data_IF_013781923344
#
_entry.id   IF_013781923344
#
_cell.length_a   1.000
_cell.length_b   1.000
_cell.length_c   1.000
_cell.angle_alpha   90.00
_cell.angle_beta   90.00
_cell.angle_gamma   90.00
#
_symmetry.space_group_name_H-M   'P 1'
#
loop_
_entity.id
_entity.type
_entity.pdbx_description
1 polymer ?
#
# COMPACT_ATOMS: atom_id res chain seq x y z
N UNK A 1 -19.45 15.74 -7.67
CA UNK A 1 -18.43 15.05 -6.75
C UNK A 1 -17.47 15.63 -5.95
N UNK A 2 -17.04 15.31 -4.95
CA UNK A 2 -16.81 15.53 -4.25
C UNK A 2 -15.17 14.61 -3.72
N UNK A 3 -14.00 14.72 -4.34
CA UNK A 3 -12.86 13.73 -4.11
C UNK A 3 -11.64 14.75 -3.34
N UNK A 4 -11.95 14.98 -1.82
CA UNK A 4 -10.77 15.36 -0.87
C UNK A 4 -10.17 14.72 0.17
N UNK A 5 -9.17 14.75 0.57
CA UNK A 5 -8.09 14.28 1.02
C UNK A 5 -8.44 14.14 2.28
N UNK A 6 -8.88 12.75 2.54
CA UNK A 6 -9.40 12.20 4.28
C UNK A 6 -7.71 11.80 4.77
N UNK A 7 -6.81 12.75 5.38
CA UNK A 7 -5.45 12.33 5.84
C UNK A 7 -5.99 11.63 7.35
N UNK A 8 -4.93 10.80 7.69
CA UNK A 8 -4.88 10.51 9.48
C UNK A 8 -4.38 11.79 10.20
N UNK A 9 -5.03 11.94 11.13
CA UNK A 9 -4.44 12.42 12.35
C UNK A 9 -3.55 11.51 13.07
N UNK A 10 -2.87 12.64 14.50
CA UNK A 10 -1.67 12.17 15.14
C UNK A 10 -2.03 10.98 15.87
N UNK A 11 -3.23 10.79 15.92
CA UNK A 11 -3.65 9.82 17.12
C UNK A 11 -4.33 8.64 16.30
N UNK A 12 -4.02 8.71 14.64
CA UNK A 12 -4.31 7.60 13.83
C UNK A 12 -6.08 7.44 13.23
N UNK A 13 -6.28 8.76 13.68
CA UNK A 13 -8.20 8.83 13.07
C UNK A 13 -8.55 9.30 11.98
N UNK A 14 -8.96 9.53 11.29
CA UNK A 14 -9.05 10.07 10.17
C UNK A 14 -9.91 11.72 10.52
N UNK A 15 -8.88 12.53 9.76
CA UNK A 15 -9.27 14.12 9.63
C UNK A 15 -10.18 14.58 8.20
N UNK A 16 -11.32 14.56 9.24
CA UNK A 16 -12.49 15.01 8.15
C UNK A 16 -12.82 16.44 7.80
N UNK A 17 -11.91 17.05 8.80
CA UNK A 17 -11.88 18.86 8.38
C UNK A 17 -12.06 19.40 6.64
N UNK A 18 -11.23 18.36 5.85
CA UNK A 18 -11.51 19.27 4.24
C UNK A 18 -12.99 18.78 4.13
N UNK A 19 -13.87 17.76 4.79
CA UNK A 19 -14.78 16.98 4.13
C UNK A 19 -15.88 18.43 4.44
N UNK A 20 -15.43 18.45 6.20
CA UNK A 20 -16.75 19.60 6.80
C UNK A 20 -16.45 20.90 6.03
N UNK A 21 -15.50 21.47 5.72
CA UNK A 21 -15.51 22.65 4.85
C UNK A 21 -16.37 22.93 3.37
N UNK A 22 -16.15 21.68 2.67
CA UNK A 22 -16.75 21.27 1.45
C UNK A 22 -18.38 21.16 2.21
N UNK A 23 -18.30 21.18 3.20
CA UNK A 23 -19.89 20.44 3.19
C UNK A 23 -20.29 21.85 3.45
N UNK A 24 -20.45 22.65 4.54
CA UNK A 24 -20.12 24.06 4.69
C UNK A 24 -20.47 24.75 3.50
N UNK A 25 -19.75 25.03 2.51
CA UNK A 25 -20.13 25.73 1.33
C UNK A 25 -20.53 25.34 0.83
N UNK A 26 -21.54 23.67 0.33
CA UNK A 26 -21.95 22.80 -0.66
C UNK A 26 -23.65 23.48 0.11
N UNK A 27 -23.78 23.47 1.61
CA UNK A 27 -25.29 23.66 2.07
C UNK A 27 -25.53 25.23 1.44
N UNK A 28 -24.41 26.00 1.39
CA UNK A 28 -25.11 27.73 0.89
C UNK A 28 -25.36 27.34 -0.84
N UNK A 29 -25.07 26.51 -1.70
CA UNK A 29 -25.27 26.96 -3.19
C UNK A 29 -25.87 25.50 -4.00
N UNK A 30 -26.29 24.25 -2.92
CA UNK A 30 -26.80 23.34 -3.67
C UNK A 30 -28.64 23.30 -4.06
N UNK A 31 -28.56 23.42 -4.99
CA UNK A 31 -30.33 23.31 -5.77
C UNK A 31 -30.91 21.83 -4.91
N UNK A 32 -31.63 22.20 -4.72
CA UNK A 32 -32.81 20.90 -4.13
C UNK A 32 -32.97 19.39 -4.82
N UNK A 33 -32.51 19.52 -5.86
CA UNK A 33 -32.42 17.89 -6.65
C UNK A 33 -30.94 17.52 -6.80
N UNK A 34 -29.88 18.42 -6.60
CA UNK A 34 -28.57 17.93 -6.51
C UNK A 34 -28.25 16.71 -6.00
N UNK A 35 -27.71 15.72 -6.78
CA UNK A 35 -27.31 14.80 -6.36
C UNK A 35 -25.36 14.78 -5.51
N UNK A 36 -25.28 14.31 -4.31
CA UNK A 36 -23.62 14.96 -3.78
C UNK A 36 -22.98 13.04 -3.69
N UNK A 37 -22.65 13.35 -4.80
CA UNK A 37 -21.21 11.73 -4.59
C UNK A 37 -20.24 12.14 -4.00
N UNK A 38 -19.96 11.49 -3.03
CA UNK A 38 -18.80 11.57 -1.97
C UNK A 38 -17.93 10.43 -2.61
N UNK A 39 -16.67 10.77 -3.46
CA UNK A 39 -15.53 9.62 -3.67
C UNK A 39 -14.64 9.17 -2.37
N UNK A 40 -14.57 10.34 -1.98
CA UNK A 40 -13.72 10.43 -0.09
C UNK A 40 -13.98 9.58 0.27
N UNK A 41 -12.89 8.48 0.78
CA UNK A 41 -13.08 7.35 1.68
C UNK A 41 -13.57 8.41 3.29
N UNK A 42 -14.42 7.80 3.83
CA UNK A 42 -15.19 7.95 5.27
C UNK A 42 -15.17 6.94 6.01
N UNK A 43 -15.48 7.39 7.40
CA UNK A 43 -15.15 6.55 8.20
C UNK A 43 -16.74 5.63 8.46
N UNK A 44 -16.37 4.00 8.38
CA UNK A 44 -18.24 3.94 8.60
C UNK A 44 -18.57 4.24 9.48
N UNK A 45 -18.49 4.35 10.75
CA UNK A 45 -19.37 4.97 12.08
C UNK A 45 -19.21 6.67 11.66
N UNK A 46 -18.56 7.25 11.26
CA UNK A 46 -18.97 8.93 10.81
C UNK A 46 -20.19 8.71 9.53
N UNK A 47 -20.69 7.71 8.95
CA UNK A 47 -21.03 8.25 8.07
C UNK A 47 -22.39 8.66 8.36
N UNK A 48 -23.18 8.11 9.44
CA UNK A 48 -24.50 8.91 10.08
C UNK A 48 -24.57 9.87 10.63
N UNK A 49 -23.77 10.27 11.69
CA UNK A 49 -23.68 11.21 12.25
C UNK A 49 -23.09 12.78 11.21
N UNK A 50 -22.27 12.04 10.40
CA UNK A 50 -21.72 13.08 9.01
C UNK A 50 -22.86 13.44 8.04
N UNK A 51 -24.06 12.72 7.56
CA UNK A 51 -25.11 12.60 7.14
C UNK A 51 -26.13 13.30 7.98
N UNK A 52 -26.31 13.41 9.16
CA UNK A 52 -27.12 13.99 10.18
C UNK A 52 -26.71 15.46 10.29
N UNK A 53 -25.06 15.80 10.42
CA UNK A 53 -24.76 17.19 10.56
C UNK A 53 -24.59 17.79 9.43
N UNK A 54 -25.75 17.05 8.22
CA UNK A 54 -25.75 18.06 6.77
C UNK A 54 -27.49 18.37 6.70
N UNK A 55 -26.90 19.66 6.39
CA UNK A 55 -28.94 19.81 5.91
C UNK A 55 -29.28 19.67 4.68
N UNK A 56 -28.89 18.43 3.94
CA UNK A 56 -29.30 17.56 3.17
C UNK A 56 -29.64 16.31 3.49
N UNK A 57 -30.85 16.37 2.43
CA UNK A 57 -31.73 14.18 3.00
C UNK A 57 -30.53 13.35 2.70
N UNK A 58 -30.41 12.85 3.24
CA UNK A 58 -29.27 11.31 2.97
C UNK A 58 -29.96 10.44 1.74
N UNK A 59 -31.18 10.63 1.67
CA UNK A 59 -31.33 9.89 -0.17
C UNK A 59 -30.66 10.65 -1.07
N UNK A 60 -30.17 12.18 -0.48
CA UNK A 60 -29.45 12.67 -1.92
C UNK A 60 -28.58 12.32 -2.07
N UNK A 61 -26.98 11.88 -1.25
CA UNK A 61 -25.85 11.46 -0.97
C UNK A 61 -25.41 10.64 -0.99
N UNK A 62 -24.72 9.66 -2.49
CA UNK A 62 -24.45 8.66 -2.80
C UNK A 62 -22.74 8.63 -2.87
N UNK A 63 -22.53 7.40 -1.93
CA UNK A 63 -20.85 7.18 -2.24
C UNK A 63 -20.46 6.20 -3.03
N UNK A 64 -19.44 6.65 -3.55
CA UNK A 64 -18.70 5.67 -4.41
C UNK A 64 -16.85 5.73 -4.54
N UNK A 65 -16.63 5.00 -3.77
CA UNK A 65 -15.55 4.86 -3.21
C UNK A 65 -14.70 4.36 -4.25
N UNK A 66 -13.34 4.86 -4.16
CA UNK A 66 -12.04 4.76 -5.59
C UNK A 66 -11.78 3.77 -5.21
N UNK A 67 -11.14 2.99 -5.69
CA UNK A 67 -9.98 1.50 -6.05
C UNK A 67 -8.88 1.90 -6.93
N UNK A 68 -8.11 2.95 -6.98
CA UNK A 68 -7.35 3.23 -7.47
C UNK A 68 -5.78 3.07 -7.14
N UNK A 69 -4.99 2.49 -7.86
CA UNK A 69 -3.52 2.42 -7.26
C UNK A 69 -2.88 3.21 -8.13
N UNK A 70 -1.66 3.26 -7.00
CA UNK A 70 -0.75 5.01 -7.62
C UNK A 70 -0.12 3.87 -8.50
N UNK A 71 0.62 4.61 -9.66
CA UNK A 71 1.29 4.26 -10.56
C UNK A 71 0.53 3.75 -11.85
N UNK A 72 -0.83 3.64 -11.58
CA UNK A 72 -1.82 3.39 -12.50
C UNK A 72 -2.95 3.83 -12.53
N UNK A 73 -3.07 4.82 -11.78
CA UNK A 73 -4.55 5.60 -11.72
C UNK A 73 -5.65 5.09 -12.57
N UNK A 74 -5.06 6.10 -13.55
CA UNK A 74 -5.42 6.18 -14.91
C UNK A 74 -6.13 5.06 -15.66
N UNK A 75 -5.63 3.95 -15.55
CA UNK A 75 -5.91 2.77 -16.17
C UNK A 75 -6.95 2.20 -15.37
N UNK A 76 -6.79 2.25 -14.08
CA UNK A 76 -7.44 1.37 -13.15
C UNK A 76 -8.67 2.30 -13.04
N UNK A 77 -8.63 3.52 -13.48
CA UNK A 77 -10.36 4.20 -13.60
C UNK A 77 -10.92 4.46 -14.90
N UNK A 78 -10.14 3.86 -15.88
CA UNK A 78 -11.29 3.59 -16.93
C UNK A 78 -11.81 1.73 -17.53
N UNK A 79 -10.99 1.03 -16.62
CA UNK A 79 -10.87 -0.51 -16.45
C UNK A 79 -10.87 -0.80 -15.05
N UNK A 80 -11.60 -0.25 -14.01
CA UNK A 80 -11.78 -0.75 -12.75
C UNK A 80 -12.42 -2.48 -12.48
N UNK A 81 -11.70 -2.78 -11.84
CA UNK A 81 -12.28 -4.57 -11.67
C UNK A 81 -13.87 -4.34 -11.07
N UNK A 82 -14.23 -3.61 -10.19
CA UNK A 82 -15.76 -3.18 -9.81
C UNK A 82 -15.80 -1.59 -9.49
N UNK A 83 -16.93 -1.46 -9.72
CA UNK A 83 -17.65 -0.52 -9.02
C UNK A 83 -18.94 -0.54 -7.96
N UNK A 84 -18.37 0.52 -7.22
CA UNK A 84 -19.12 0.10 -5.60
C UNK A 84 -20.31 2.00 -5.55
N UNK A 85 -21.62 1.70 -5.56
CA UNK A 85 -22.37 2.63 -5.42
C UNK A 85 -23.09 2.52 -4.37
N UNK A 86 -23.02 3.29 -2.46
CA UNK A 86 -23.70 3.02 -1.64
C UNK A 86 -24.20 4.44 -1.79
N UNK A 87 -26.25 4.06 -0.91
CA UNK A 87 -26.76 5.04 -0.93
C UNK A 87 -27.88 4.09 -0.15
N UNK A 88 -28.85 5.17 0.31
CA UNK A 88 -30.21 4.52 1.02
C UNK A 88 -31.23 5.13 -0.36
N UNK A 89 -30.86 5.65 -1.47
CA UNK A 89 -31.92 6.16 -2.70
C UNK A 89 -31.30 5.15 -3.62
N UNK A 90 -32.13 3.84 -4.22
CA UNK A 90 -31.59 3.00 -5.15
C UNK A 90 -31.73 3.93 -6.80
N UNK A 91 -32.66 4.96 -6.81
CA UNK A 91 -33.07 5.91 -7.95
C UNK A 91 -31.60 6.83 -7.90
N UNK A 92 -31.42 7.58 -7.06
CA UNK A 92 -30.40 8.67 -6.84
C UNK A 92 -28.84 7.54 -7.03
N UNK A 93 -28.64 6.39 -6.71
CA UNK A 93 -27.89 5.85 -6.78
C UNK A 93 -27.72 4.92 -8.54
N UNK A 94 -28.61 5.20 -8.70
CA UNK A 94 -28.69 4.60 -10.25
C UNK A 94 -28.46 5.98 -11.53
N UNK A 95 -28.81 7.06 -11.03
CA UNK A 95 -28.80 7.93 -11.57
C UNK A 95 -26.61 8.30 -11.73
N UNK A 96 -26.30 8.01 -10.82
CA UNK A 96 -24.71 8.25 -10.32
C UNK A 96 -23.90 7.06 -11.67
N UNK A 97 -24.68 5.84 -11.56
CA UNK A 97 -24.05 4.71 -12.18
C UNK A 97 -24.24 4.96 -13.63
N UNK A 98 -25.23 6.05 -13.99
CA UNK A 98 -25.10 6.29 -15.51
C UNK A 98 -23.49 7.04 -15.93
N UNK A 99 -23.11 7.65 -14.88
CA UNK A 99 -21.51 8.02 -15.33
C UNK A 99 -20.11 7.14 -15.68
N UNK A 100 -21.10 6.06 -15.27
CA UNK A 100 -20.50 4.80 -15.98
C UNK A 100 -20.80 3.62 -16.90
N UNK A 101 -21.92 4.33 -17.34
CA UNK A 101 -22.80 3.53 -18.32
C UNK A 101 -21.54 2.95 -19.48
N UNK A 102 -20.49 3.40 -19.74
CA UNK A 102 -19.50 3.18 -21.03
C UNK A 102 -18.10 1.93 -20.17
N UNK A 103 -18.50 1.21 -19.38
CA UNK A 103 -17.20 0.54 -18.31
C UNK A 103 -17.84 -0.84 -18.39
N UNK A 104 -17.24 -1.61 -18.71
CA UNK A 104 -17.67 -2.87 -18.45
C UNK A 104 -17.64 -3.58 -17.20
N UNK A 105 -16.91 -2.74 -16.51
CA UNK A 105 -16.98 -3.55 -14.81
C UNK A 105 -18.66 -3.61 -14.35
N UNK A 106 -18.52 -4.50 -13.28
CA UNK A 106 -20.02 -5.12 -12.22
C UNK A 106 -20.12 -3.61 -11.41
N UNK A 107 -21.38 -3.20 -11.43
CA UNK A 107 -21.55 -1.95 -10.28
C UNK A 107 -21.82 -2.83 -9.70
N UNK A 108 -22.26 -2.49 -7.88
CA UNK A 108 -22.55 -2.71 -7.08
C UNK A 108 -23.04 -1.99 -6.74
N UNK A 109 -25.02 -2.27 -6.11
CA UNK A 109 -25.07 -1.27 -5.40
C UNK A 109 -25.40 -2.21 -3.42
N UNK A 110 -25.17 -1.03 -2.97
CA UNK A 110 -25.48 -1.09 -1.69
C UNK A 110 -25.58 0.37 -0.57
N UNK A 111 -26.02 -0.38 0.41
CA UNK A 111 -25.89 1.12 1.88
C UNK A 111 -24.52 1.60 1.52
N UNK A 112 -24.70 2.89 2.27
CA UNK A 112 -23.99 3.43 2.24
C UNK A 112 -22.70 2.78 3.26
N UNK A 113 -22.89 2.36 4.16
CA UNK A 113 -21.77 1.90 5.68
C UNK A 113 -21.09 0.86 4.75
N UNK A 114 -21.92 0.14 3.93
CA UNK A 114 -21.60 -1.30 3.59
C UNK A 114 -20.39 -0.74 1.93
N UNK A 115 -20.78 0.03 1.61
CA UNK A 115 -19.87 0.72 0.51
C UNK A 115 -18.52 1.06 1.08
N UNK A 116 -18.76 2.08 2.26
CA UNK A 116 -16.96 2.24 2.65
C UNK A 116 -16.34 0.89 3.56
N UNK A 117 -17.19 0.11 3.94
CA UNK A 117 -16.31 -0.71 5.02
C UNK A 117 -15.81 -2.10 3.54
N UNK A 118 -16.39 -2.30 1.97
CA UNK A 118 -16.16 -2.77 1.38
C UNK A 118 -14.19 -2.20 0.48
N UNK A 119 -14.27 -0.99 0.41
CA UNK A 119 -12.87 -0.44 0.76
C UNK A 119 -11.84 -0.69 1.94
N UNK A 120 -12.37 -0.24 3.17
CA UNK A 120 -11.44 -0.49 4.13
C UNK A 120 -10.64 -2.05 4.26
N UNK A 121 -11.85 -2.99 3.53
CA UNK A 121 -12.10 -4.37 4.29
C UNK A 121 -10.82 -4.57 2.99
N UNK A 122 -11.12 -4.15 1.52
CA UNK A 122 -10.16 -4.58 0.70
C UNK A 122 -8.99 -4.27 0.59
N UNK A 123 -8.82 -2.75 1.79
CA UNK A 123 -7.13 -2.74 1.57
C UNK A 123 -6.60 -3.35 3.05
N UNK A 124 -7.76 -3.63 3.90
CA UNK A 124 -6.93 -4.37 4.85
C UNK A 124 -6.71 -6.08 4.19
N UNK A 125 -7.40 -6.68 3.65
CA UNK A 125 -6.83 -7.88 3.04
C UNK A 125 -5.91 -8.22 2.41
N UNK A 126 -5.57 -6.83 1.39
CA UNK A 126 -3.88 -6.79 0.51
C UNK A 126 -3.10 -6.96 1.33
N UNK A 127 -2.82 -5.64 1.97
CA UNK A 127 -1.45 -6.46 3.42
C UNK A 127 -1.39 -7.15 3.98
N UNK A 128 -2.96 -8.18 4.44
CA UNK A 128 -2.43 -9.11 5.15
C UNK A 128 -1.92 -10.51 4.07
N UNK A 129 -2.76 -10.66 2.70
CA UNK A 129 -2.21 -11.14 2.26
C UNK A 129 -0.58 -11.37 2.26
N UNK A 130 0.03 -9.89 1.57
CA UNK A 130 2.21 -10.03 1.55
C UNK A 130 2.16 -9.54 2.80
N UNK A 131 1.71 -9.52 3.74
CA UNK A 131 2.29 -10.31 5.21
C UNK A 131 2.90 -11.54 5.41
N UNK A 132 1.43 -12.13 4.70
CA UNK A 132 1.52 -14.05 4.99
C UNK A 132 2.39 -14.42 4.07
N UNK A 133 2.46 -13.89 2.65
CA UNK A 133 3.90 -14.48 1.98
C UNK A 133 5.52 -13.74 2.03
N UNK A 134 5.50 -12.82 3.31
CA UNK A 134 6.11 -12.68 3.97
C UNK A 134 7.05 -13.77 4.71
N UNK A 135 6.09 -13.84 5.54
CA UNK A 135 6.16 -14.67 6.76
C UNK A 135 6.54 -16.25 6.21
N UNK A 136 5.60 -16.91 5.08
CA UNK A 136 6.19 -18.04 4.49
C UNK A 136 7.31 -17.85 3.88
N UNK A 137 7.78 -16.34 3.25
CA UNK A 137 9.36 -16.32 3.28
C UNK A 137 10.48 -17.43 4.12
N UNK A 138 10.12 -16.41 5.19
CA UNK A 138 11.18 -16.81 6.16
C UNK A 138 10.91 -17.95 6.60
N UNK A 139 9.97 -18.29 7.07
CA UNK A 139 9.83 -19.97 7.32
C UNK A 139 10.15 -21.23 6.18
N UNK A 140 10.29 -20.56 4.94
CA UNK A 140 10.95 -21.51 3.56
C UNK A 140 12.16 -21.46 3.27
N UNK A 141 12.64 -20.33 3.74
CA UNK A 141 14.05 -19.86 3.89
C UNK A 141 14.86 -21.03 4.89
N UNK A 142 14.13 -20.97 6.04
CA UNK A 142 14.45 -21.32 7.22
C UNK A 142 14.57 -23.42 7.33
N UNK A 143 13.92 -23.44 6.76
CA UNK A 143 13.36 -24.70 6.15
C UNK A 143 14.42 -25.54 4.86
N UNK A 144 15.15 -24.45 4.61
CA UNK A 144 15.70 -25.28 2.99
C UNK A 144 14.58 -25.38 1.88
N UNK A 145 13.96 -24.89 1.88
CA UNK A 145 12.60 -25.30 0.35
C UNK A 145 12.77 -24.16 -0.69
N UNK A 146 11.79 -24.14 -1.42
CA UNK A 146 12.57 -23.62 -2.86
C UNK A 146 11.25 -22.46 -2.31
N UNK A 147 10.87 -20.98 -2.00
CA UNK A 147 9.54 -20.44 -2.00
C UNK A 147 8.92 -20.14 -3.74
N UNK A 148 9.85 -19.93 -4.50
CA UNK A 148 9.16 -20.39 -5.76
C UNK A 148 7.73 -21.22 -6.33
N UNK A 149 8.81 -22.45 -5.75
CA UNK A 149 7.65 -23.57 -5.90
C UNK A 149 6.23 -24.07 -4.81
N UNK A 150 6.74 -23.55 -3.53
CA UNK A 150 6.05 -23.18 -2.34
C UNK A 150 4.92 -21.94 -3.18
N UNK A 151 5.23 -21.08 -3.56
CA UNK A 151 4.18 -20.15 -3.45
C UNK A 151 3.48 -20.10 -5.18
N UNK A 152 4.22 -20.66 -5.61
CA UNK A 152 3.44 -21.00 -7.58
C UNK A 152 2.51 -22.31 -7.03
N UNK A 153 3.04 -23.30 -6.08
CA UNK A 153 2.24 -24.59 -5.70
C UNK A 153 0.82 -24.10 -4.72
N UNK A 154 0.76 -23.04 -4.22
CA UNK A 154 -0.31 -22.33 -3.35
C UNK A 154 -1.36 -21.77 -4.29
N UNK A 155 -0.72 -20.83 -5.11
CA UNK A 155 -0.85 -19.82 -6.32
C UNK A 155 -2.04 -20.91 -7.49
N UNK A 156 -1.84 -22.03 -7.10
CA UNK A 156 -2.72 -23.27 -7.97
C UNK A 156 -3.84 -23.84 -7.80
N UNK A 157 -4.16 -23.47 -6.35
CA UNK A 157 -5.19 -23.19 -5.98
C UNK A 157 -6.28 -22.09 -6.09
N UNK A 158 -7.33 -22.73 -7.02
CA UNK A 158 -8.41 -21.17 -7.67
C UNK A 158 -8.85 -20.22 -6.52
N UNK A 159 -8.71 -21.04 -5.38
CA UNK A 159 -9.25 -20.20 -4.09
C UNK A 159 -8.51 -19.44 -3.59
N UNK A 160 -6.92 -19.63 -3.85
CA UNK A 160 -6.16 -18.24 -3.15
C UNK A 160 -5.32 -17.83 -4.64
N UNK A 161 -5.10 -18.10 -6.13
CA UNK A 161 -4.78 -17.54 -6.67
C UNK A 161 -3.40 -17.17 -7.02
N UNK A 162 -2.88 -16.44 -8.36
CA UNK A 162 -1.55 -16.13 -7.98
C UNK A 162 -0.79 -14.42 -7.95
N UNK A 163 -2.13 -14.00 -7.45
CA UNK A 163 -1.90 -12.22 -7.67
C UNK A 163 -1.71 -11.95 -5.76
N UNK A 164 -0.91 -11.39 -5.59
CA UNK A 164 -0.03 -10.65 -4.23
C UNK A 164 0.47 -12.28 -3.85
N UNK A 165 1.32 -13.06 -4.79
CA UNK A 165 1.79 -13.84 -3.53
C UNK A 165 3.42 -13.68 -4.08
N UNK A 166 3.89 -12.56 -4.19
CA UNK A 166 5.71 -11.92 -4.43
C UNK A 166 5.81 -11.61 -2.90
N UNK A 167 6.83 -12.26 -1.95
CA UNK A 167 7.61 -11.77 -1.72
C UNK A 167 8.06 -10.03 -1.50
N UNK A 168 8.27 -9.26 -0.98
CA UNK A 168 9.06 -8.34 -0.27
C UNK A 168 9.54 -7.64 0.71
N UNK A 169 10.46 -6.75 0.78
CA UNK A 169 11.22 -6.51 2.04
C UNK A 169 10.22 -6.29 3.23
N UNK A 170 8.57 -5.58 2.60
CA UNK A 170 8.20 -5.26 3.42
C UNK A 170 6.57 -4.29 2.36
N UNK A 171 5.93 -4.07 3.05
CA UNK A 171 4.38 -3.21 2.33
C UNK A 171 4.50 -1.74 3.15
N UNK A 172 3.99 -0.59 2.39
CA UNK A 172 3.69 0.64 2.98
C UNK A 172 2.74 1.08 1.82
N UNK A 173 3.26 2.82 1.48
CA UNK A 173 2.39 3.24 0.82
C UNK A 173 1.33 4.42 1.64
N UNK A 174 0.99 5.08 1.23
CA UNK A 174 -0.59 5.70 1.93
C UNK A 174 -1.29 5.22 1.87
N UNK A 175 -2.41 4.25 1.70
CA UNK A 175 -3.49 4.02 1.64
C UNK A 175 -3.52 2.78 2.34
N UNK A 176 -2.87 1.17 2.73
CA UNK A 176 -2.66 0.33 3.32
C UNK A 176 -2.33 0.79 4.73
N UNK A 177 -1.75 1.35 5.39
CA UNK A 177 -1.26 1.56 6.96
C UNK A 177 -2.15 2.44 7.33
N UNK A 178 -3.16 3.81 6.75
CA UNK A 178 -3.76 4.44 7.01
C UNK A 178 -5.20 3.59 7.36
N UNK A 179 -5.63 2.89 6.37
CA UNK A 179 -6.92 1.89 6.13
C UNK A 179 -6.89 1.36 7.19
N UNK A 180 -5.84 0.61 6.94
CA UNK A 180 -5.31 -1.10 8.69
C UNK A 180 -5.87 -0.10 10.05
N UNK A 181 -4.90 0.93 10.46
CA UNK A 181 -5.26 1.62 11.69
C UNK A 181 -6.54 2.30 11.87
N UNK A 182 -6.91 2.86 10.52
CA UNK A 182 -8.39 3.20 10.90
C UNK A 182 -9.29 1.86 11.17
N UNK A 183 -9.54 0.99 10.72
CA UNK A 183 -10.26 -0.16 11.23
C UNK A 183 -9.62 -1.04 12.25
N UNK A 184 -8.29 -0.65 12.53
CA UNK A 184 -8.16 -0.65 14.14
C UNK A 184 -9.24 -0.26 15.43
N UNK A 185 -8.65 1.27 15.16
CA UNK A 185 -9.50 2.03 15.98
C UNK A 185 -10.98 1.63 15.94
N UNK A 186 -11.63 1.43 14.54
CA UNK A 186 -13.15 1.27 14.73
C UNK A 186 -13.47 -0.19 15.48
N UNK A 187 -12.60 -0.91 15.30
CA UNK A 187 -12.53 -2.18 16.24
C UNK A 187 -12.27 -1.89 17.99
N UNK A 188 -11.51 -1.27 18.57
CA UNK A 188 -11.51 -1.19 19.38
C UNK A 188 -12.26 -0.24 20.24
N UNK A 189 -12.53 0.95 19.18
CA UNK A 189 -13.92 1.76 19.60
C UNK A 189 -15.42 0.90 19.45
N UNK A 190 -15.25 -0.14 18.78
CA UNK A 190 -16.74 -1.03 19.40
C UNK A 190 -16.43 -2.12 19.96
N UNK A 191 -15.49 -1.88 20.98
CA UNK A 191 -14.76 -3.19 22.06
C UNK A 191 -15.26 -4.89 20.81
N UNK A 192 -14.30 -4.93 19.81
CA UNK A 192 -14.14 -5.77 19.11
C UNK A 192 -12.49 -6.16 19.14
N UNK A 193 -12.48 -7.55 19.37
CA UNK A 193 -11.29 -8.17 19.41
C UNK A 193 -10.98 -8.36 17.87
N UNK A 194 -10.40 -8.34 17.36
CA UNK A 194 -9.95 -8.70 15.86
C UNK A 194 -8.11 -9.22 15.70
N UNK A 195 -7.96 -10.08 16.30
CA UNK A 195 -6.27 -10.39 16.43
C UNK A 195 -5.96 -10.20 14.95
N UNK A 196 -6.44 -10.61 13.98
CA UNK A 196 -5.94 -11.29 12.54
C UNK A 196 -5.62 -9.39 12.03
N UNK A 197 -6.29 -8.97 12.13
CA UNK A 197 -6.64 -7.44 11.63
C UNK A 197 -5.61 -6.55 12.08
N UNK A 198 -5.56 -6.88 14.00
CA UNK A 198 -4.45 -5.91 15.03
C UNK A 198 -3.05 -6.56 14.45
N UNK A 199 -2.63 -7.78 14.02
CA UNK A 199 -1.27 -8.10 14.03
C UNK A 199 -0.91 -7.85 12.68
N UNK A 200 -1.38 -7.07 11.75
CA UNK A 200 -1.01 -7.36 10.21
C UNK A 200 0.29 -6.71 10.20
N UNK A 201 0.37 -5.06 11.04
CA UNK A 201 1.10 -4.00 11.17
C UNK A 201 2.40 -4.50 11.45
N UNK A 202 1.96 -5.33 12.66
CA UNK A 202 3.25 -5.82 13.32
C UNK A 202 4.06 -6.73 12.51
N UNK A 203 3.38 -7.76 12.19
CA UNK A 203 4.14 -9.06 11.30
C UNK A 203 4.79 -8.20 10.34
N UNK A 204 4.17 -7.33 9.88
CA UNK A 204 5.11 -5.92 8.53
C UNK A 204 6.20 -5.47 9.26
N UNK A 205 6.36 -5.12 10.18
CA UNK A 205 7.28 -4.39 10.85
C UNK A 205 8.56 -5.36 11.19
N UNK A 206 7.71 -7.10 12.06
CA UNK A 206 8.85 -7.86 12.65
C UNK A 206 9.57 -8.34 10.71
N UNK A 207 9.38 -8.72 10.08
CA UNK A 207 9.59 -8.95 8.78
C UNK A 207 10.82 -7.77 8.02
N UNK A 208 10.49 -6.76 7.87
CA UNK A 208 11.51 -5.37 7.52
C UNK A 208 12.66 -5.87 8.64
N UNK A 209 12.65 -5.82 9.71
CA UNK A 209 13.76 -6.14 10.90
C UNK A 209 14.72 -7.37 10.26
N UNK A 210 13.70 -8.23 10.33
CA UNK A 210 14.12 -9.94 9.87
C UNK A 210 15.13 -9.44 8.40
N UNK A 211 14.02 -8.98 7.55
CA UNK A 211 14.68 -8.68 6.48
C UNK A 211 16.27 -7.97 6.31
N UNK A 212 16.78 -6.80 7.26
CA UNK A 212 17.41 -5.67 7.86
C UNK A 212 18.67 -6.91 8.01
N UNK A 213 18.39 -7.50 9.10
CA UNK A 213 19.36 -8.40 10.07
C UNK A 213 19.89 -9.54 8.82
N UNK A 214 19.08 -9.96 7.61
CA UNK A 214 19.51 -10.93 6.62
C UNK A 214 20.29 -10.26 5.92
N UNK A 215 20.37 -8.66 5.90
CA UNK A 215 21.09 -8.13 4.85
C UNK A 215 22.66 -8.64 5.46
N UNK A 216 22.71 -7.93 6.97
CA UNK A 216 23.97 -7.74 7.61
C UNK A 216 24.35 -9.23 7.68
N UNK A 217 24.06 -10.23 7.31
CA UNK A 217 23.95 -11.63 7.48
C UNK A 217 24.97 -11.76 5.84
N UNK A 218 24.09 -10.74 4.56
CA UNK A 218 24.68 -11.26 3.49
C UNK A 218 26.06 -10.59 3.82
N UNK A 219 25.91 -9.28 3.79
CA UNK A 219 26.91 -8.60 3.96
C UNK A 219 28.36 -9.19 4.43
N UNK A 220 28.22 -9.74 5.78
CA UNK A 220 29.23 -10.33 6.84
C UNK A 220 30.27 -11.82 5.59
N UNK A 221 29.22 -12.64 5.50
CA UNK A 221 29.55 -13.29 4.92
C UNK A 221 30.34 -13.45 3.14
N UNK A 222 29.92 -12.56 2.35
CA UNK A 222 30.40 -11.93 1.15
C UNK A 222 31.73 -10.90 2.03
N UNK A 223 31.91 -10.68 2.82
CA UNK A 223 32.80 -9.85 3.51
C UNK A 223 32.76 -8.02 2.89
N UNK A 224 31.38 -7.88 2.16
CA UNK A 224 31.37 -6.11 2.34
C UNK A 224 31.49 -5.49 3.02
N UNK A 225 31.78 -3.92 2.85
CA UNK A 225 32.05 -3.33 3.85
C UNK A 225 30.54 -2.31 3.87
N UNK A 226 29.76 -2.32 3.07
CA UNK A 226 28.93 -1.54 2.97
C UNK A 226 27.39 -2.07 2.59
N UNK A 227 25.99 -1.44 2.41
CA UNK A 227 24.73 -2.00 1.76
C UNK A 227 24.31 -0.51 0.83
N UNK A 228 23.71 -0.63 -0.22
CA UNK A 228 23.53 -0.20 -0.69
C UNK A 228 21.53 -0.36 -1.33
N UNK A 229 20.60 -0.12 -0.58
CA UNK A 229 19.31 -0.33 -0.93
C UNK A 229 18.86 0.62 -2.74
N UNK A 230 18.25 -0.30 -3.41
CA UNK A 230 18.20 0.84 -4.78
C UNK A 230 16.75 0.60 -4.81
N UNK A 231 16.27 2.23 -4.89
CA UNK A 231 14.55 2.57 -5.02
C UNK A 231 14.46 2.91 -3.22
N UNK A 232 13.76 4.36 -3.57
CA UNK A 232 13.33 4.65 -2.21
C UNK A 232 11.85 4.68 -2.03
N UNK A 233 10.53 4.55 -2.96
CA UNK A 233 9.68 4.45 -2.92
C UNK A 233 9.05 3.36 -2.50
N UNK A 234 7.83 2.98 -2.17
CA UNK A 234 6.89 2.04 -0.97
C UNK A 234 7.11 1.10 -2.41
N UNK A 235 6.62 0.87 -3.62
CA UNK A 235 6.89 0.26 -4.49
C UNK A 235 7.29 0.73 -5.69
N UNK A 236 7.21 0.03 -6.83
CA UNK A 236 7.73 0.14 -8.47
C UNK A 236 6.34 1.24 -9.03
N UNK A 237 7.07 1.95 -10.11
CA UNK A 237 6.55 2.84 -10.50
C UNK A 237 6.01 4.31 -9.69
N UNK A 238 6.46 4.45 -9.21
CA UNK A 238 5.66 5.42 -8.21
C UNK A 238 7.13 6.33 -7.69
N UNK A 239 6.83 7.65 -7.13
CA UNK A 239 7.79 8.57 -5.97
C UNK A 239 7.22 8.55 -5.27
N UNK A 240 5.84 7.85 -4.15
CA UNK A 240 5.65 8.17 -3.23
C UNK A 240 6.41 7.02 -2.52
N UNK A 241 7.09 7.77 -1.12
CA UNK A 241 8.02 7.45 -0.23
C UNK A 241 7.22 7.47 0.92
N UNK A 242 5.76 7.81 1.67
CA UNK A 242 5.08 7.48 2.60
C UNK A 242 5.42 5.85 3.08
N UNK A 243 5.37 5.44 4.58
CA UNK A 243 5.22 4.06 4.57
C UNK A 243 6.49 3.48 3.86
N UNK A 244 7.64 3.66 3.14
CA UNK A 244 8.34 3.02 2.52
C UNK A 244 9.10 2.04 3.08
N UNK A 245 9.23 1.03 2.70
CA UNK A 245 9.96 -0.23 3.29
C UNK A 245 11.17 0.37 3.36
N UNK A 246 11.87 0.77 2.50
CA UNK A 246 13.01 0.79 2.29
C UNK A 246 13.44 1.86 3.11
N UNK A 247 12.91 3.25 3.31
CA UNK A 247 13.38 3.94 4.09
C UNK A 247 12.95 3.53 5.81
N UNK A 248 12.18 2.83 6.13
CA UNK A 248 12.00 2.11 7.43
C UNK A 248 13.54 1.04 7.97
N UNK A 249 13.60 0.51 6.71
CA UNK A 249 15.16 -0.62 6.85
C UNK A 249 16.50 0.38 7.11
N UNK A 250 16.43 1.08 5.94
CA UNK A 250 17.72 2.20 6.33
C UNK A 250 17.81 2.93 7.92
N UNK A 251 16.82 3.17 8.38
CA UNK A 251 16.37 3.61 9.78
C UNK A 251 17.27 2.85 10.44
N UNK A 252 16.52 1.53 10.54
CA UNK A 252 16.84 0.41 11.36
C UNK A 252 18.03 0.43 11.15
N UNK A 253 18.84 -0.16 10.03
CA UNK A 253 20.20 -0.60 10.12
C UNK A 253 21.19 0.84 10.35
N UNK A 254 21.08 1.72 10.32
CA UNK A 254 21.79 2.91 10.40
C UNK A 254 21.84 2.92 11.92
N UNK A 255 20.75 2.65 12.81
CA UNK A 255 20.66 2.70 14.29
C UNK A 255 21.40 1.57 14.79
N UNK A 256 21.64 0.51 14.08
CA UNK A 256 22.55 -0.25 14.35
C UNK A 256 24.36 -0.22 14.00
N UNK A 257 24.46 0.93 13.69
CA UNK A 257 25.54 1.51 13.43
C UNK A 257 26.00 0.71 11.76
N UNK A 258 25.31 0.19 11.09
CA UNK A 258 25.75 -0.47 9.90
C UNK A 258 25.88 0.90 8.85
N UNK A 259 27.35 0.64 7.44
CA UNK A 259 26.57 1.72 7.00
C UNK A 259 26.26 1.14 5.76
N UNK A 260 25.31 2.01 5.50
CA UNK A 260 24.22 1.97 4.63
C UNK A 260 23.49 3.39 3.83
N UNK A 261 23.67 2.86 2.32
CA UNK A 261 23.02 4.59 1.79
C UNK A 261 21.87 3.89 1.22
N UNK A 262 21.07 4.62 0.30
CA UNK A 262 20.13 4.49 -0.80
C UNK A 262 20.87 5.44 -2.10
N UNK A 263 20.43 4.75 -3.15
CA UNK A 263 19.99 4.92 -4.57
C UNK A 263 18.90 4.94 -4.87
N UNK A 264 18.67 6.02 -5.60
CA UNK A 264 17.38 6.40 -6.71
C UNK A 264 17.81 7.57 -7.60
N UNK A 265 17.29 6.95 -8.51
CA UNK A 265 17.55 8.60 -9.63
C UNK A 265 16.39 9.34 -9.78
N UNK A 266 15.61 9.07 -9.28
CA UNK A 266 14.36 9.80 -9.54
C UNK A 266 13.51 11.03 -8.33
N UNK A 267 14.21 10.37 -7.15
CA UNK A 267 13.66 10.61 -5.76
C UNK A 267 14.78 11.48 -4.97
N UNK A 268 14.28 12.80 -4.97
CA UNK A 268 14.89 13.19 -3.81
C UNK A 268 14.67 13.59 -2.49
N UNK A 269 15.58 12.52 -1.59
CA UNK A 269 15.45 12.37 -0.26
C UNK A 269 15.77 13.52 0.43
N UNK A 270 15.78 13.87 1.84
CA UNK A 270 15.66 14.47 2.72
C UNK A 270 17.15 14.56 3.22
N UNK A 271 17.96 15.26 3.71
CA UNK A 271 19.27 15.75 4.75
C UNK A 271 19.14 14.31 5.28
N UNK A 272 18.25 13.78 6.52
CA UNK A 272 18.08 12.71 7.19
C UNK A 272 18.62 11.28 6.23
N UNK A 273 18.78 11.30 5.35
CA UNK A 273 19.07 10.03 4.31
C UNK A 273 20.92 10.13 3.48
N UNK A 274 21.56 9.36 4.20
CA UNK A 274 22.34 8.94 3.07
C UNK A 274 22.80 8.27 1.96
N UNK A 275 23.29 9.30 0.86
CA UNK A 275 22.63 9.33 -0.32
C UNK A 275 24.29 8.86 -1.09
N UNK A 276 23.83 7.74 -2.12
CA UNK A 276 25.00 7.72 -2.77
C UNK A 276 24.91 8.05 -4.41
N UNK A 277 25.64 8.61 -5.16
CA UNK A 277 25.22 8.99 -6.73
C UNK A 277 25.93 8.20 -7.31
N UNK A 278 26.85 7.20 -6.94
CA UNK A 278 27.69 6.04 -7.62
C UNK A 278 27.62 4.84 -7.07
N UNK A 279 28.63 4.36 -8.23
CA UNK A 279 28.56 2.48 -7.24
C UNK A 279 30.01 2.69 -6.91
N UNK A 280 30.25 1.42 -5.73
CA UNK A 280 31.37 1.77 -4.88
C UNK A 280 31.82 -0.07 -4.94
N UNK A 281 33.04 -0.37 -4.83
CA UNK A 281 33.31 -1.59 -4.56
C UNK A 281 33.02 -2.06 -3.36
N UNK A 282 33.62 -3.21 -2.97
CA UNK A 282 33.13 -4.14 -1.75
C UNK A 282 31.47 -3.62 -1.53
N UNK A 283 30.68 -3.97 -2.15
CA UNK A 283 29.26 -3.31 -1.53
C UNK A 283 27.95 -4.34 -1.97
N UNK A 284 27.19 -4.30 -0.69
CA UNK A 284 25.90 -5.51 -1.39
C UNK A 284 24.92 -4.61 -1.76
N UNK A 285 25.06 -4.13 -2.99
CA UNK A 285 23.20 -3.40 -3.94
C UNK A 285 22.00 -4.53 -3.57
N UNK A 286 20.97 -3.81 -2.91
CA UNK A 286 19.73 -4.28 -2.55
C UNK A 286 18.50 -3.60 -3.77
N UNK A 287 17.99 -4.84 -4.25
CA UNK A 287 17.00 -4.33 -5.20
C UNK A 287 15.63 -4.31 -3.91
N UNK A 288 15.21 -3.11 -3.89
CA UNK A 288 14.01 -3.43 -2.96
C UNK A 288 12.82 -3.36 -3.44
N UNK A 289 12.21 -3.44 -4.79
CA UNK A 289 11.44 -3.74 -5.42
C UNK A 289 11.52 -3.99 -6.94
N UNK A 290 10.75 -4.66 -7.88
CA UNK A 290 11.42 -5.04 -9.36
C UNK A 290 11.56 -3.97 -9.91
N UNK A 291 12.42 -3.70 -10.46
CA UNK A 291 12.74 -2.81 -11.55
C UNK A 291 13.04 -3.18 -12.73
N UNK A 292 12.33 -2.38 -13.98
CA UNK A 292 12.59 -2.88 -15.15
C UNK A 292 13.88 -3.38 -15.83
N UNK A 293 13.53 -4.28 -16.82
CA UNK A 293 14.48 -5.22 -17.43
C UNK A 293 15.39 -4.18 -18.03
N UNK A 294 15.34 -2.84 -18.70
CA UNK A 294 16.13 -1.55 -18.80
C UNK A 294 17.48 -1.48 -17.98
N UNK A 295 16.24 -0.92 -16.62
CA UNK A 295 17.12 -0.65 -15.57
C UNK A 295 18.14 -1.23 -14.73
N UNK A 296 17.72 -2.77 -14.79
CA UNK A 296 18.07 -3.76 -14.16
C UNK A 296 19.48 -4.33 -15.04
N UNK A 297 19.11 -4.09 -16.17
CA UNK A 297 19.98 -4.11 -17.31
C UNK A 297 21.68 -2.95 -17.26
N UNK A 298 21.01 -1.90 -17.19
CA UNK A 298 22.22 -0.88 -16.83
C UNK A 298 22.77 -0.78 -15.85
N UNK A 299 22.25 -1.53 -14.40
CA UNK A 299 22.74 -1.71 -13.11
C UNK A 299 23.53 -2.85 -13.60
N UNK A 300 23.43 -3.86 -13.73
CA UNK A 300 23.96 -5.15 -14.01
C UNK A 300 25.68 -4.44 -14.65
N UNK A 301 25.84 -3.73 -15.97
CA UNK A 301 26.06 -3.40 -16.93
C UNK A 301 27.29 -2.18 -16.17
N UNK A 302 27.16 -1.56 -14.90
CA UNK A 302 27.72 -0.31 -14.28
C UNK A 302 28.17 -1.34 -13.46
N UNK A 303 27.19 -2.04 -12.32
CA UNK A 303 28.68 -3.14 -11.59
C UNK A 303 29.50 -3.92 -12.02
N UNK A 304 29.64 -4.03 -13.16
CA UNK A 304 30.86 -5.11 -13.68
C UNK A 304 32.02 -4.27 -14.07
N UNK A 305 31.77 -3.02 -13.83
CA UNK A 305 33.26 -1.79 -13.66
C UNK A 305 33.79 -2.25 -12.06
N UNK A 306 33.22 -2.68 -11.00
CA UNK A 306 33.42 -2.41 -9.58
C UNK A 306 33.91 -4.20 -8.87
N UNK A 307 35.19 -3.65 -7.82
CA UNK A 307 35.58 -5.05 -7.72
C UNK A 307 34.50 -5.91 -5.87
N UNK A 308 34.04 -7.15 -6.09
CA UNK A 308 33.75 -7.56 -4.81
C UNK A 308 32.53 -7.03 -4.57
N UNK A 309 31.48 -6.80 -5.59
CA UNK A 309 30.07 -6.59 -5.63
C UNK A 309 29.01 -7.73 -5.58
N UNK A 310 28.25 -7.46 -4.82
CA UNK A 310 26.83 -8.53 -4.27
C UNK A 310 25.41 -8.18 -5.11
N UNK A 311 25.20 -8.52 -5.58
CA UNK A 311 23.70 -7.68 -5.95
C UNK A 311 22.37 -8.30 -5.84
N UNK A 312 21.40 -7.83 -4.66
CA UNK A 312 20.40 -8.98 -4.07
C UNK A 312 19.39 -8.58 -4.48
N UNK A 313 18.54 -9.61 -4.97
CA UNK A 313 16.83 -9.79 -5.09
C UNK A 313 16.41 -10.62 -4.54
N UNK A 314 15.27 -9.98 -3.53
CA UNK A 314 15.02 -10.92 -2.10
C UNK A 314 13.74 -12.06 -3.23
N UNK A 315 13.21 -11.39 -3.64
CA UNK A 315 12.15 -12.33 -5.18
C UNK A 315 12.84 -13.74 -5.86
N UNK A 316 14.17 -13.38 -6.17
CA UNK A 316 15.07 -14.17 -6.95
C UNK A 316 15.77 -15.15 -6.40
N UNK A 317 16.22 -14.22 -5.03
CA UNK A 317 17.57 -15.37 -3.96
C UNK A 317 16.95 -16.47 -3.41
N UNK A 318 15.65 -15.58 -2.62
CA UNK A 318 14.58 -16.59 -2.21
C UNK A 318 13.99 -17.43 -2.75
N UNK A 319 14.14 -17.41 -3.84
CA UNK A 319 13.81 -18.50 -5.14
C UNK A 319 14.60 -19.57 -5.82
N UNK A 320 16.15 -19.00 -5.28
CA UNK A 320 17.28 -19.74 -5.59
C UNK A 320 17.88 -20.79 -4.87
N UNK A 321 17.92 -20.73 -4.05
CA UNK A 321 17.49 -21.67 -2.48
C UNK A 321 17.42 -22.55 -1.84
#
# INVERSE_FOLDING_TARGET
MICVQTPSTTDGSLDTSFMTNVFSELNLHLEINTIVCIKSTIHPTAVNSFLESLDIKSERIVFNPEFLKEGSAIDDFFNPDRIVIGSDDLDNAQKIATIYENFSSEILFTDPISSQLIKYLANTYLPLRLSFVNEASQLVSTMGGTLRDVLKGIGLDTRIGQNYLRPSPGWGGSCFPKDLNEIQNLADNNSLNLPIIKNINKSNNIHMDWFGNKLIEIKKEKKLQQIVLLGASFKENTDDIRHSPTLAIYKNLKALGEKIYIYDLYIELDEDFDKITNFEDSTLYVEMFPISDNVFKEYKEKLSEYENVYYFRFWEEVLDI
#
